data_IF_697250091690
#
_entry.id   IF_697250091690
#
_cell.length_a   1.000
_cell.length_b   1.000
_cell.length_c   1.000
_cell.angle_alpha   90.00
_cell.angle_beta   90.00
_cell.angle_gamma   90.00
#
_symmetry.space_group_name_H-M   'P 1'
#
loop_
_entity.id
_entity.type
_entity.pdbx_description
1 polymer ?
#
# COMPACT_ATOMS: atom_id res chain seq x y z
N UNK A 1 -6.10 -15.29 -15.11
CA UNK A 1 -4.64 -16.55 -15.36
C UNK A 1 -4.03 -15.86 -16.23
N UNK A 2 -4.57 -15.73 -17.10
CA UNK A 2 -2.79 -15.44 -18.04
C UNK A 2 -2.45 -13.68 -18.26
N UNK A 3 -3.48 -13.08 -18.06
CA UNK A 3 -2.44 -12.09 -17.76
C UNK A 3 -1.71 -12.04 -16.54
N UNK A 4 -1.47 -12.72 -15.58
CA UNK A 4 -0.86 -12.66 -14.33
C UNK A 4 0.83 -13.82 -14.81
N UNK A 5 0.36 -14.17 -16.09
CA UNK A 5 1.16 -15.81 -16.33
C UNK A 5 2.28 -14.70 -17.09
N UNK A 6 1.33 -13.85 -18.22
CA UNK A 6 2.71 -12.29 -18.85
C UNK A 6 3.05 -11.60 -17.88
N UNK A 7 2.78 -11.39 -16.75
CA UNK A 7 3.34 -10.62 -15.76
C UNK A 7 4.38 -11.55 -15.16
N UNK A 8 4.44 -12.57 -14.66
CA UNK A 8 5.44 -13.45 -14.41
C UNK A 8 6.55 -13.78 -15.07
N UNK A 9 6.13 -14.10 -16.63
CA UNK A 9 7.23 -14.56 -17.63
C UNK A 9 8.23 -12.98 -17.82
N UNK A 10 7.42 -11.76 -17.88
CA UNK A 10 8.15 -10.61 -17.93
C UNK A 10 8.46 -10.25 -17.00
N UNK A 11 8.56 -10.29 -16.20
CA UNK A 11 8.99 -9.37 -14.46
C UNK A 11 8.00 -8.39 -14.16
N UNK A 12 6.81 -8.25 -14.26
CA UNK A 12 5.89 -7.20 -14.23
C UNK A 12 5.18 -7.43 -13.12
N UNK A 13 5.20 -6.06 -11.95
CA UNK A 13 4.05 -5.89 -11.27
C UNK A 13 2.64 -6.25 -11.24
N UNK A 14 2.24 -7.51 -11.15
CA UNK A 14 1.12 -7.25 -10.95
C UNK A 14 -0.37 -6.70 -10.25
N UNK A 15 0.06 -6.17 -9.60
CA UNK A 15 -0.82 -4.58 -8.28
C UNK A 15 -0.77 -3.48 -9.83
N UNK A 16 0.73 -2.94 -10.34
CA UNK A 16 0.78 -2.00 -10.56
C UNK A 16 0.16 -2.11 -12.27
N UNK A 17 0.44 -3.58 -12.90
CA UNK A 17 -0.85 -3.81 -14.42
C UNK A 17 -2.15 -3.59 -14.21
N UNK A 18 -2.71 -4.09 -12.81
CA UNK A 18 -4.12 -4.42 -13.11
C UNK A 18 -4.57 -2.87 -12.40
N UNK A 19 -3.76 -2.11 -11.46
CA UNK A 19 -4.13 -0.65 -11.52
C UNK A 19 -4.15 0.40 -13.00
N UNK A 20 -2.85 0.32 -13.42
CA UNK A 20 -2.85 1.17 -14.74
C UNK A 20 -3.90 0.63 -15.72
N UNK A 21 -4.48 -0.25 -15.70
CA UNK A 21 -5.39 -1.12 -16.82
C UNK A 21 -7.04 -0.54 -16.63
N UNK A 22 -6.75 -0.67 -14.84
CA UNK A 22 -8.03 -0.39 -14.60
C UNK A 22 -7.95 1.30 -14.55
N UNK A 23 -7.34 1.90 -14.71
CA UNK A 23 -7.07 4.03 -15.25
C UNK A 23 -7.30 3.81 -16.39
N UNK A 24 -7.14 2.93 -17.33
CA UNK A 24 -6.75 2.96 -19.10
C UNK A 24 -8.80 2.33 -19.18
N UNK A 25 -9.30 1.87 -18.63
CA UNK A 25 -10.48 1.30 -18.92
C UNK A 25 -11.28 2.70 -18.21
N UNK A 26 -11.21 3.29 -17.19
CA UNK A 26 -11.60 4.59 -16.75
C UNK A 26 -11.67 5.72 -17.64
N UNK A 27 -10.45 5.70 -18.05
CA UNK A 27 -10.27 6.84 -19.52
C UNK A 27 -11.09 6.75 -20.46
N UNK A 28 -11.20 5.25 -21.16
CA UNK A 28 -12.05 5.17 -22.21
C UNK A 28 -13.50 5.27 -22.08
N UNK A 29 -13.66 4.78 -20.36
CA UNK A 29 -15.29 5.03 -19.95
C UNK A 29 -15.94 6.65 -20.26
N UNK A 30 -14.69 7.04 -19.67
CA UNK A 30 -15.22 8.67 -19.86
C UNK A 30 -14.61 9.27 -20.86
N UNK A 31 -14.38 8.35 -22.05
CA UNK A 31 -14.42 9.23 -23.54
C UNK A 31 -12.92 10.25 -23.18
N UNK A 32 -11.94 9.82 -22.37
CA UNK A 32 -10.36 10.86 -22.77
C UNK A 32 -9.50 9.69 -23.44
N UNK A 33 -9.89 8.73 -23.69
CA UNK A 33 -9.21 7.44 -24.55
C UNK A 33 -10.14 6.85 -25.77
N UNK A 34 -10.19 6.85 -26.54
CA UNK A 34 -10.50 5.70 -27.73
C UNK A 34 -9.73 4.88 -28.27
N UNK A 35 -11.12 3.86 -29.15
CA UNK A 35 -10.72 3.16 -29.96
C UNK A 35 -9.37 2.99 -30.95
N UNK A 36 -9.42 3.93 -31.29
CA UNK A 36 -8.14 4.31 -32.01
C UNK A 36 -6.57 5.05 -31.65
N UNK A 37 -7.22 5.22 -30.17
CA UNK A 37 -5.70 5.34 -29.01
C UNK A 37 -4.61 4.12 -28.90
N UNK A 38 -6.04 3.35 -29.15
CA UNK A 38 -5.54 1.89 -27.99
C UNK A 38 -5.20 0.28 -29.37
N UNK A 39 -5.17 0.52 -30.30
CA UNK A 39 -4.36 0.21 -31.44
C UNK A 39 -5.91 -0.98 -31.48
N UNK A 40 -7.35 -0.21 -31.70
CA UNK A 40 -8.36 -1.25 -32.00
C UNK A 40 -8.80 -1.97 -30.78
N UNK A 41 -8.31 -1.72 -29.59
CA UNK A 41 -8.67 -2.99 -28.16
C UNK A 41 -9.54 -1.84 -27.46
N UNK A 42 -10.65 -2.49 -27.35
CA UNK A 42 -11.80 -1.78 -26.62
C UNK A 42 -11.63 -2.18 -25.19
N UNK A 43 -11.05 -0.98 -24.61
CA UNK A 43 -10.87 -0.92 -22.90
C UNK A 43 -12.46 -0.50 -21.83
N UNK A 44 -13.09 -1.71 -22.19
CA UNK A 44 -14.19 -1.12 -21.60
C UNK A 44 -14.23 -2.42 -20.23
N UNK A 45 -15.18 -1.67 -19.20
CA UNK A 45 -14.98 -2.62 -17.87
C UNK A 45 -15.72 -4.00 -18.11
N UNK A 46 -14.71 -5.05 -17.62
CA UNK A 46 -15.20 -6.57 -17.85
C UNK A 46 -14.74 -7.06 -18.86
N UNK A 47 -13.85 -6.39 -19.26
CA UNK A 47 -13.18 -7.20 -20.86
C UNK A 47 -12.04 -7.99 -20.45
N UNK A 48 -11.93 -9.04 -20.20
CA UNK A 48 -11.09 -9.90 -20.47
C UNK A 48 -9.86 -10.19 -20.95
N UNK A 49 -10.08 -10.25 -22.15
CA UNK A 49 -9.82 -9.94 -23.46
C UNK A 49 -8.76 -8.69 -24.00
N UNK A 50 -9.18 -7.75 -23.81
CA UNK A 50 -8.80 -6.49 -23.56
C UNK A 50 -7.46 -6.46 -22.47
N UNK A 51 -7.73 -7.06 -21.64
CA UNK A 51 -6.68 -6.96 -20.01
C UNK A 51 -5.78 -7.54 -20.81
N UNK A 52 -5.46 -8.81 -21.25
CA UNK A 52 -4.95 -9.90 -21.57
C UNK A 52 -3.82 -9.39 -22.85
N UNK A 53 -4.54 -8.69 -23.66
CA UNK A 53 -3.73 -7.97 -24.84
C UNK A 53 -2.78 -6.58 -24.25
N UNK A 54 -3.53 -5.93 -23.79
CA UNK A 54 -2.82 -4.49 -23.35
C UNK A 54 -1.50 -5.17 -22.65
N UNK A 55 -1.74 -6.42 -21.47
CA UNK A 55 -0.57 -6.54 -20.47
C UNK A 55 0.54 -7.05 -21.48
N UNK A 56 0.35 -7.88 -22.56
CA UNK A 56 1.28 -8.18 -23.65
C UNK A 56 1.89 -6.73 -24.01
N UNK A 57 1.05 -6.15 -24.43
CA UNK A 57 1.56 -4.78 -24.86
C UNK A 57 2.12 -4.23 -24.15
N UNK A 58 2.07 -3.78 -23.16
CA UNK A 58 2.53 -3.07 -22.09
C UNK A 58 3.94 -3.40 -21.38
N UNK A 59 4.25 -5.21 -21.07
CA UNK A 59 5.46 -5.95 -21.49
C UNK A 59 6.22 -6.03 -22.50
N UNK A 60 5.98 -5.79 -23.80
CA UNK A 60 6.30 -5.24 -25.04
C UNK A 60 6.88 -3.82 -25.21
N UNK A 61 6.08 -3.01 -24.58
CA UNK A 61 6.57 -1.29 -24.93
C UNK A 61 5.98 -1.18 -26.13
N UNK A 62 4.55 -1.72 -26.34
CA UNK A 62 4.52 -1.63 -28.14
C UNK A 62 3.07 -0.62 -28.12
N UNK A 63 3.13 0.35 -28.99
CA UNK A 63 1.57 1.15 -29.28
C UNK A 63 1.43 1.84 -27.80
N UNK A 64 0.36 1.67 -27.50
CA UNK A 64 -0.69 1.85 -26.17
C UNK A 64 -0.47 1.44 -24.82
N UNK A 65 0.55 -0.05 -25.10
CA UNK A 65 1.08 -0.37 -23.84
C UNK A 65 2.46 0.49 -23.28
N UNK A 66 3.34 1.56 -24.36
CA UNK A 66 4.06 1.86 -24.01
C UNK A 66 3.87 3.43 -23.12
N UNK A 67 2.68 3.66 -23.17
CA UNK A 67 1.95 4.61 -22.60
C UNK A 67 2.18 4.29 -21.26
N UNK A 68 1.46 3.14 -21.01
CA UNK A 68 0.88 2.79 -19.57
C UNK A 68 2.33 2.07 -19.02
N UNK A 69 3.56 1.96 -19.66
CA UNK A 69 4.52 0.88 -18.71
C UNK A 69 5.16 1.60 -18.00
N UNK A 70 4.59 2.77 -17.57
CA UNK A 70 5.67 3.63 -16.63
C UNK A 70 5.14 3.98 -15.74
N UNK A 71 4.05 3.05 -15.34
CA UNK A 71 2.70 3.44 -14.21
C UNK A 71 2.19 4.45 -14.34
N UNK A 72 1.03 4.48 -13.56
CA UNK A 72 -0.06 5.37 -13.90
C UNK A 72 -0.40 6.75 -13.89
N UNK A 73 0.95 7.02 -12.79
CA UNK A 73 1.54 9.25 -12.84
C UNK A 73 1.71 9.03 -14.23
N UNK A 74 2.66 8.61 -14.56
CA UNK A 74 3.43 8.67 -15.88
C UNK A 74 2.21 8.24 -17.14
N UNK A 75 1.45 7.59 -17.05
CA UNK A 75 0.30 7.52 -18.18
C UNK A 75 -0.58 8.74 -18.21
N UNK A 76 -1.21 8.82 -16.48
CA UNK A 76 -2.18 9.71 -16.62
C UNK A 76 -1.55 11.35 -17.21
N UNK A 77 -0.53 10.99 -17.25
CA UNK A 77 0.94 12.81 -17.52
C UNK A 77 0.87 12.54 -19.13
N UNK A 78 0.97 11.50 -19.79
CA UNK A 78 0.99 11.51 -21.33
C UNK A 78 -0.38 11.52 -22.28
N UNK A 79 -1.24 11.11 -21.00
CA UNK A 79 -3.15 11.35 -21.84
C UNK A 79 -3.22 11.75 -21.60
N UNK A 80 -2.88 13.00 -20.46
CA UNK A 80 -3.69 14.31 -20.10
C UNK A 80 -4.59 14.64 -19.65
N UNK A 81 -5.60 15.39 -20.37
CA UNK A 81 -7.12 15.59 -20.76
C UNK A 81 -7.87 15.45 -18.80
N UNK A 82 -7.41 16.21 -18.04
CA UNK A 82 -7.82 15.61 -16.66
C UNK A 82 -7.88 13.99 -15.81
N UNK A 83 -6.85 12.93 -16.99
CA UNK A 83 -7.04 12.16 -16.54
C UNK A 83 -6.36 11.72 -15.17
N UNK A 84 -5.35 12.34 -14.54
CA UNK A 84 -5.35 12.60 -13.02
C UNK A 84 -5.86 11.99 -12.27
N UNK A 85 -7.45 12.38 -12.19
CA UNK A 85 -8.73 12.73 -11.58
C UNK A 85 -8.66 11.19 -11.47
N UNK A 86 -8.70 10.03 -11.92
CA UNK A 86 -8.82 8.67 -12.13
C UNK A 86 -7.68 7.62 -11.78
N UNK A 87 -6.39 8.50 -11.29
CA UNK A 87 -4.97 7.89 -11.54
C UNK A 87 -4.69 7.37 -10.16
N UNK A 88 -5.06 6.13 -9.63
CA UNK A 88 -4.99 5.84 -7.69
C UNK A 88 -3.95 5.44 -7.85
N UNK A 89 -3.07 6.61 -7.10
CA UNK A 89 -1.47 5.94 -6.54
C UNK A 89 -1.27 7.24 -5.41
N UNK A 90 -0.34 6.69 -4.77
CA UNK A 90 0.52 8.06 -3.77
C UNK A 90 1.54 7.69 -4.12
N UNK A 91 2.31 9.24 -5.26
CA UNK A 91 3.33 9.76 -5.42
C UNK A 91 3.62 8.35 -6.16
N UNK A 92 3.71 8.57 -7.62
CA UNK A 92 3.55 7.22 -8.35
C UNK A 92 3.48 6.07 -8.16
N UNK A 93 3.58 5.60 -7.15
CA UNK A 93 3.28 4.19 -6.46
C UNK A 93 1.47 3.89 -6.21
N UNK A 94 1.22 3.29 -7.09
CA UNK A 94 -0.37 2.34 -7.20
C UNK A 94 -0.53 1.55 -5.84
N UNK A 95 -2.01 2.41 -5.76
CA UNK A 95 -2.46 1.28 -4.26
C UNK A 95 -2.61 0.11 -4.12
N UNK A 96 -2.56 -0.50 -3.22
CA UNK A 96 -2.93 -1.99 -3.67
C UNK A 96 -4.34 -2.25 -3.24
N UNK A 97 -4.83 -3.54 -3.50
CA UNK A 97 -6.20 -3.82 -3.41
C UNK A 97 -7.15 -3.60 -2.20
N UNK A 98 -6.53 -2.95 -1.24
CA UNK A 98 -7.31 -2.31 0.39
C UNK A 98 -7.50 -1.08 0.03
N UNK A 99 -9.27 -0.91 0.22
CA UNK A 99 -9.72 0.10 0.37
C UNK A 99 -9.49 1.09 1.97
N UNK A 100 -8.85 2.25 1.78
CA UNK A 100 -8.13 2.65 3.17
C UNK A 100 -9.72 2.98 4.12
N UNK A 101 -11.22 3.19 2.91
CA UNK A 101 -12.18 4.21 3.67
C UNK A 101 -13.07 2.27 4.50
N UNK A 102 -12.38 1.29 4.44
CA UNK A 102 -12.90 0.44 4.61
C UNK A 102 -12.13 -0.51 5.75
N UNK A 103 -10.48 0.36 5.49
CA UNK A 103 -9.20 -0.19 6.62
C UNK A 103 -8.22 0.55 7.03
N UNK A 104 -8.89 1.71 7.99
CA UNK A 104 -8.06 3.49 8.20
C UNK A 104 -6.46 3.06 8.61
N UNK A 105 -6.37 1.92 9.04
CA UNK A 105 -4.62 1.85 8.99
C UNK A 105 -3.87 2.01 7.47
N UNK A 106 -4.21 0.86 6.45
CA UNK A 106 -4.14 0.95 5.18
C UNK A 106 -3.43 2.57 4.75
N UNK A 107 -4.76 3.10 5.26
CA UNK A 107 -4.85 4.87 4.40
C UNK A 107 -3.61 5.52 4.64
N UNK A 108 -3.31 5.38 6.46
CA UNK A 108 -2.31 5.88 7.40
C UNK A 108 -0.75 5.33 6.68
N UNK A 109 -0.71 4.02 6.52
CA UNK A 109 0.73 3.66 6.16
C UNK A 109 1.02 4.02 4.65
N UNK A 110 0.24 4.03 3.75
CA UNK A 110 -0.07 4.76 2.75
C UNK A 110 0.76 5.60 2.53
N UNK A 111 0.23 6.58 3.64
CA UNK A 111 1.08 8.17 3.35
C UNK A 111 2.20 8.23 4.35
N UNK A 112 2.21 7.54 5.38
CA UNK A 112 3.20 7.45 6.04
C UNK A 112 4.57 7.13 5.96
N UNK A 113 4.35 5.52 5.40
CA UNK A 113 5.40 4.43 5.27
C UNK A 113 6.22 5.12 4.33
N UNK A 114 8.32 4.99 4.81
CA UNK A 114 8.81 4.93 3.59
C UNK A 114 8.80 4.60 2.22
N UNK A 115 7.87 3.50 2.52
CA UNK A 115 7.32 2.72 0.73
C UNK A 115 5.75 3.55 0.76
N UNK A 116 5.74 4.71 -0.05
CA UNK A 116 3.95 5.45 -0.32
C UNK A 116 2.79 3.71 -0.71
N UNK A 117 2.03 3.62 -0.50
CA UNK A 117 1.12 2.48 -0.78
C UNK A 117 1.69 1.13 -0.54
N UNK A 118 2.49 0.81 -0.34
CA UNK A 118 3.12 -0.71 0.49
C UNK A 118 1.66 -1.14 1.37
N UNK A 119 1.61 -2.68 1.28
CA UNK A 119 0.60 -2.80 2.30
C UNK A 119 1.00 -4.23 3.30
N UNK A 120 2.30 -4.53 2.65
CA UNK A 120 2.84 -5.67 3.51
C UNK A 120 3.40 -5.02 4.64
N UNK A 121 4.07 -3.86 4.44
CA UNK A 121 5.33 -3.48 5.58
C UNK A 121 3.86 -3.30 7.13
N UNK A 122 3.05 -3.08 6.90
CA UNK A 122 2.07 -1.85 7.88
C UNK A 122 1.22 -3.88 8.39
N UNK A 123 0.70 -4.81 7.92
CA UNK A 123 -0.02 -6.00 7.97
C UNK A 123 -0.05 -6.49 9.52
N UNK A 124 0.82 -5.86 10.35
CA UNK A 124 0.84 -6.06 12.19
C UNK A 124 -0.03 -5.08 12.13
N UNK A 125 0.03 -3.91 11.92
CA UNK A 125 -0.96 -2.47 12.46
C UNK A 125 -2.48 -2.78 12.54
N UNK A 126 -2.80 -3.65 10.92
CA UNK A 126 -4.25 -4.16 10.23
C UNK A 126 -4.47 -5.00 11.43
N UNK A 127 -3.86 -5.61 12.05
CA UNK A 127 -4.05 -7.08 12.99
C UNK A 127 -4.48 -6.58 14.37
N UNK A 128 -3.10 -5.47 15.35
CA UNK A 128 -3.29 -4.32 16.06
C UNK A 128 -5.10 -3.68 16.16
N UNK A 129 -5.09 -3.24 14.80
CA UNK A 129 -6.82 -2.49 15.09
C UNK A 129 -7.83 -3.18 14.91
N UNK A 130 -7.91 -4.25 15.00
CA UNK A 130 -8.69 -5.70 14.55
C UNK A 130 -8.95 -6.10 16.00
N UNK A 131 -8.09 -5.66 16.86
CA UNK A 131 -7.85 -6.64 17.97
C UNK A 131 -7.30 -8.11 18.17
N UNK A 132 -6.59 -7.80 17.52
CA UNK A 132 -5.69 -9.16 17.21
C UNK A 132 -4.10 -8.99 17.49
N UNK A 133 -3.65 -9.53 18.60
CA UNK A 133 -2.31 -9.66 18.94
C UNK A 133 -1.38 -10.13 18.14
N UNK A 134 -0.31 -9.66 17.93
CA UNK A 134 1.16 -10.06 17.27
C UNK A 134 1.99 -11.17 17.96
N UNK A 135 1.42 -11.15 18.98
CA UNK A 135 2.58 -12.20 19.94
C UNK A 135 2.35 -12.44 21.57
N UNK A 136 2.70 -12.86 21.93
CA UNK A 136 2.09 -13.42 24.00
C UNK A 136 2.96 -11.91 24.94
N UNK A 137 3.82 -11.67 24.06
CA UNK A 137 4.59 -10.22 25.07
C UNK A 137 3.72 -9.22 25.20
N UNK A 138 3.47 -8.60 26.40
CA UNK A 138 2.66 -7.29 26.79
C UNK A 138 2.78 -6.26 25.92
N UNK A 139 3.95 -5.94 25.35
CA UNK A 139 4.42 -5.10 24.04
C UNK A 139 3.79 -5.23 22.77
N UNK A 140 2.80 -6.44 22.52
CA UNK A 140 2.08 -6.91 21.34
C UNK A 140 1.02 -6.78 21.00
N UNK A 141 0.19 -6.43 22.47
CA UNK A 141 -1.33 -6.57 22.53
C UNK A 141 -2.31 -5.47 21.82
N UNK A 142 -3.06 -5.92 21.62
CA UNK A 142 -4.22 -4.60 20.86
C UNK A 142 -4.37 -3.73 22.06
N UNK A 143 -4.71 -2.28 21.54
CA UNK A 143 -4.85 -1.11 23.03
C UNK A 143 -6.47 -0.89 22.47
N UNK A 144 -7.29 -1.95 22.41
CA UNK A 144 -8.66 -2.12 22.31
C UNK A 144 -9.44 -0.55 21.71
N UNK A 145 -9.12 0.26 20.56
CA UNK A 145 -9.48 1.21 20.22
C UNK A 145 -10.38 0.41 19.16
N UNK A 146 -11.70 1.87 18.55
CA UNK A 146 -12.54 1.35 17.60
C UNK A 146 -11.45 1.64 16.00
N UNK A 147 -11.97 0.68 15.02
CA UNK A 147 -11.54 0.46 13.98
C UNK A 147 -11.89 2.29 13.54
N UNK A 148 -13.41 2.83 13.57
CA UNK A 148 -13.56 4.06 12.99
C UNK A 148 -13.50 4.96 14.02
N UNK A 149 -12.46 5.71 14.24
CA UNK A 149 -13.35 6.30 15.46
C UNK A 149 -11.47 6.38 16.22
N UNK A 150 -11.47 7.14 17.37
CA UNK A 150 -10.11 7.55 18.00
C UNK A 150 -8.93 7.64 17.43
N UNK A 151 -8.65 8.39 15.89
CA UNK A 151 -7.70 8.45 14.88
C UNK A 151 -6.71 9.32 15.85
N UNK A 152 -6.97 10.19 16.50
CA UNK A 152 -5.76 10.99 17.47
C UNK A 152 -4.68 9.90 18.31
N UNK A 153 -5.25 8.78 18.44
CA UNK A 153 -5.15 7.56 19.86
C UNK A 153 -4.06 7.01 19.55
N UNK A 154 -3.95 6.65 17.92
CA UNK A 154 -3.93 5.29 17.28
C UNK A 154 -2.34 4.90 16.96
N UNK A 155 -1.67 6.53 17.10
CA UNK A 155 -0.29 6.25 16.62
C UNK A 155 1.28 5.26 17.32
N UNK A 156 1.06 5.11 18.72
CA UNK A 156 1.35 4.27 19.14
C UNK A 156 1.26 2.45 18.80
N UNK A 157 -0.38 2.38 18.36
CA UNK A 157 -0.39 0.72 17.78
C UNK A 157 0.36 0.78 16.57
N UNK A 158 0.33 1.84 15.33
CA UNK A 158 0.87 1.80 14.35
C UNK A 158 2.09 1.65 14.06
N UNK A 159 2.79 2.67 15.23
CA UNK A 159 4.72 2.20 15.38
C UNK A 159 4.67 1.29 15.80
N UNK A 160 3.96 0.34 16.59
CA UNK A 160 4.09 -1.10 17.50
C UNK A 160 3.82 -1.69 15.97
N UNK A 161 2.81 -1.71 15.31
CA UNK A 161 2.70 -3.14 14.25
C UNK A 161 3.22 -2.87 12.64
N UNK A 162 3.58 -1.36 12.71
CA UNK A 162 5.25 -1.13 11.69
C UNK A 162 6.31 -1.55 11.50
N UNK A 163 6.84 -1.38 12.75
CA UNK A 163 8.08 -1.83 13.50
C UNK A 163 8.31 -3.77 13.65
N UNK A 164 7.16 -4.10 13.97
CA UNK A 164 7.24 -5.57 14.18
C UNK A 164 7.40 -5.57 12.88
N UNK A 165 6.97 -5.38 11.79
CA UNK A 165 7.23 -6.06 10.58
C UNK A 165 8.37 -5.43 9.74
N UNK A 166 8.81 -4.39 10.25
CA UNK A 166 10.22 -4.23 10.11
C UNK A 166 11.02 -5.40 10.50
N UNK A 167 11.20 -5.87 11.63
CA UNK A 167 11.90 -7.05 12.24
C UNK A 167 11.73 -7.83 11.89
N UNK A 168 10.12 -8.20 11.22
CA UNK A 168 10.16 -10.02 10.93
C UNK A 168 10.63 -9.38 9.48
N UNK A 169 10.55 -8.46 8.45
CA UNK A 169 11.78 -8.30 7.15
C UNK A 169 12.70 -8.93 7.48
N UNK A 170 13.51 -8.25 8.19
CA UNK A 170 15.11 -7.80 8.41
C UNK A 170 15.33 -9.41 8.98
N UNK A 171 14.27 -9.85 9.50
CA UNK A 171 14.79 -11.49 10.32
C UNK A 171 14.56 -12.70 8.79
N UNK A 172 14.48 -12.29 7.77
CA UNK A 172 13.96 -12.99 6.71
C UNK A 172 12.66 -14.07 6.35
N UNK A 173 12.01 -13.50 7.56
CA UNK A 173 10.84 -14.26 8.05
C UNK A 173 10.10 -14.09 6.87
N UNK A 174 9.14 -14.65 6.62
CA UNK A 174 8.17 -14.96 5.61
C UNK A 174 6.70 -14.00 6.70
N UNK A 175 6.66 -12.94 5.74
CA UNK A 175 5.35 -11.96 6.38
C UNK A 175 3.84 -13.16 5.97
N UNK A 176 3.68 -13.91 5.73
CA UNK A 176 2.68 -15.36 5.34
C UNK A 176 2.33 -16.08 6.72
N UNK A 177 3.19 -16.12 7.54
CA UNK A 177 3.48 -16.33 8.82
C UNK A 177 2.97 -15.50 9.71
N UNK A 178 3.25 -13.89 10.50
CA UNK A 178 2.27 -13.51 10.75
C UNK A 178 0.95 -13.16 10.86
N UNK A 179 0.61 -13.69 9.30
CA UNK A 179 -0.79 -13.20 8.98
C UNK A 179 -1.52 -14.28 9.60
N UNK A 180 -0.87 -15.49 9.32
CA UNK A 180 -1.67 -16.86 10.30
C UNK A 180 -1.60 -17.46 11.51
N UNK A 181 -0.10 -16.46 11.85
CA UNK A 181 0.04 -17.43 13.46
C UNK A 181 0.95 -15.69 14.47
N UNK A 182 0.89 -16.00 15.54
CA UNK A 182 1.43 -14.85 16.32
C UNK A 182 3.31 -15.42 16.12
N UNK A 183 4.28 -14.53 15.19
CA UNK A 183 5.31 -15.18 15.15
C UNK A 183 5.78 -14.71 16.31
N UNK A 184 6.98 -15.45 17.14
CA UNK A 184 7.92 -15.28 17.86
C UNK A 184 9.52 -14.97 17.50
N UNK A 185 8.95 -13.97 16.63
CA UNK A 185 10.55 -12.88 16.14
C UNK A 185 11.60 -13.23 16.76
N UNK A 186 11.33 -12.50 18.02
CA UNK A 186 12.71 -11.87 18.76
C UNK A 186 13.33 -13.08 19.72
N UNK A 187 11.89 -13.94 19.80
CA UNK A 187 12.46 -14.93 20.58
C UNK A 187 13.73 -16.61 19.56
N UNK A 188 13.77 -16.16 18.19
CA UNK A 188 14.05 -17.15 17.79
C UNK A 188 15.41 -16.06 17.07
N UNK A 189 15.62 -14.80 17.29
CA UNK A 189 16.58 -14.15 17.32
C UNK A 189 17.83 -14.56 18.48
N UNK A 190 17.87 -14.24 19.41
CA UNK A 190 18.64 -15.27 20.44
C UNK A 190 19.59 -16.07 20.50
N UNK A 191 18.91 -17.42 19.75
CA UNK A 191 19.25 -18.35 20.20
C UNK A 191 20.34 -18.93 19.13
N UNK A 192 19.81 -18.44 17.84
CA UNK A 192 20.57 -17.99 16.18
C UNK A 192 21.88 -16.91 16.31
N UNK A 193 21.81 -15.82 16.91
CA UNK A 193 22.41 -14.99 16.87
C UNK A 193 23.47 -14.89 18.26
N UNK A 194 22.75 -15.81 18.89
CA UNK A 194 23.71 -15.09 20.64
C UNK A 194 23.66 -13.69 20.88
N UNK A 195 22.96 -12.66 20.39
CA UNK A 195 22.98 -11.79 21.07
C UNK A 195 21.63 -11.57 22.74
N UNK A 196 21.77 -10.66 23.09
CA UNK A 196 20.62 -10.50 23.92
C UNK A 196 19.72 -9.57 23.31
N UNK A 197 18.45 -10.40 23.12
CA UNK A 197 17.68 -9.68 22.08
C UNK A 197 16.37 -10.22 22.80
N UNK A 198 15.35 -9.09 22.93
CA UNK A 198 13.85 -9.54 22.83
C UNK A 198 13.00 -8.57 22.48
N UNK A 199 11.41 -8.71 22.85
CA UNK A 199 10.94 -7.54 22.04
C UNK A 199 11.03 -6.10 22.49
N UNK A 200 11.31 -5.54 23.44
CA UNK A 200 11.82 -4.20 24.00
C UNK A 200 12.90 -3.82 22.80
N UNK A 201 14.14 -4.70 22.43
CA UNK A 201 15.08 -4.36 21.78
C UNK A 201 14.91 -4.38 19.98
N UNK A 202 13.25 -5.10 19.98
CA UNK A 202 13.06 -5.69 18.42
C UNK A 202 12.19 -4.69 17.89
N UNK A 203 11.59 -4.20 18.61
CA UNK A 203 10.59 -2.95 18.22
C UNK A 203 11.40 -1.69 18.24
N UNK A 204 12.50 -1.39 18.92
CA UNK A 204 13.54 -0.91 18.16
C UNK A 204 14.28 -0.47 17.48
N UNK A 205 14.53 -1.37 17.27
CA UNK A 205 15.59 -1.87 15.63
C UNK A 205 14.30 -1.86 15.05
N UNK A 206 13.46 -2.31 14.89
CA UNK A 206 12.20 -1.69 13.93
C UNK A 206 11.77 -0.46 13.25
N UNK A 207 12.06 -0.10 14.43
CA UNK A 207 11.99 1.79 14.72
C UNK A 207 12.95 2.73 13.93
N UNK A 208 14.23 2.09 14.07
CA UNK A 208 15.44 2.14 13.77
C UNK A 208 15.34 2.02 12.04
N UNK A 209 14.86 1.05 11.47
CA UNK A 209 14.77 0.57 10.55
C UNK A 209 13.80 1.66 9.64
N UNK A 210 12.67 1.67 9.96
CA UNK A 210 11.71 2.86 9.77
C UNK A 210 12.36 4.32 9.47
N UNK A 211 13.04 4.66 10.63
CA UNK A 211 13.57 6.15 10.45
C UNK A 211 14.68 6.33 9.65
N UNK A 212 15.38 4.90 9.52
CA UNK A 212 16.68 5.44 8.04
C UNK A 212 16.20 5.27 6.63
N UNK A 213 15.02 4.44 6.91
CA UNK A 213 14.45 4.30 5.37
C UNK A 213 13.54 5.58 4.93
N UNK A 214 13.43 6.39 6.35
CA UNK A 214 12.75 8.13 5.78
C UNK A 214 13.78 8.84 5.94
N UNK A 215 14.55 8.67 6.81
CA UNK A 215 15.83 9.32 6.44
C UNK A 215 16.27 9.39 5.13
N UNK A 216 16.43 8.31 4.34
CA UNK A 216 16.99 8.11 2.90
C UNK A 216 16.60 8.71 2.07
N UNK A 217 14.85 8.63 2.09
CA UNK A 217 13.73 9.38 1.41
C UNK A 217 13.82 11.22 1.48
N UNK A 218 14.03 11.39 2.69
CA UNK A 218 14.48 12.70 2.70
C UNK A 218 15.84 13.76 2.36
N UNK A 219 16.76 12.44 2.32
CA UNK A 219 17.92 13.24 1.85
C UNK A 219 17.60 13.18 0.24
N UNK A 220 17.09 12.21 -0.68
CA UNK A 220 16.48 12.28 -2.04
C UNK A 220 15.28 13.21 -2.43
N UNK A 221 15.46 13.70 -1.33
CA UNK A 221 13.96 15.09 -1.50
C UNK A 221 12.54 14.61 -1.50
N UNK A 222 12.29 13.64 -1.13
CA UNK A 222 11.11 13.03 -0.93
C UNK A 222 10.37 12.94 0.69
N UNK A 223 9.84 13.78 0.69
CA UNK A 223 9.15 14.33 2.45
C UNK A 223 7.51 13.74 2.55
N UNK A 224 7.19 13.39 3.61
CA UNK A 224 6.03 12.01 4.08
C UNK A 224 4.93 13.37 3.63
N UNK A 225 4.87 14.65 3.36
CA UNK A 225 3.67 15.32 2.87
C UNK A 225 3.70 15.61 1.45
N UNK A 226 4.63 14.78 0.97
CA UNK A 226 4.00 14.52 -0.65
C UNK A 226 3.48 13.27 -0.82
N UNK A 227 3.19 12.40 0.43
CA UNK A 227 2.61 10.95 -0.23
C UNK A 227 1.36 11.64 0.23
N UNK A 228 0.16 12.04 -0.33
CA UNK A 228 -1.33 11.93 -0.32
C UNK A 228 -1.75 11.35 -0.89
N UNK A 229 -3.32 10.47 -0.46
CA UNK A 229 -3.53 9.95 -1.21
C UNK A 229 -5.45 10.94 -2.23
N UNK A 230 -5.21 9.80 -3.00
CA UNK A 230 -6.27 9.96 -4.06
C UNK A 230 -7.31 10.69 -3.23
N UNK A 231 -7.40 11.59 -4.01
CA UNK A 231 -9.34 12.50 -3.62
C UNK A 231 -10.34 11.37 -3.42
N UNK A 232 -10.06 10.78 -4.63
CA UNK A 232 -11.82 9.68 -4.28
C UNK A 232 -11.37 8.78 -2.78
N UNK A 233 -10.22 8.82 -2.29
CA UNK A 233 -10.52 8.24 -1.18
C UNK A 233 -10.58 8.72 -0.01
N UNK A 234 -10.43 10.13 -0.31
CA UNK A 234 -10.84 11.29 0.50
C UNK A 234 -12.89 11.33 0.79
N UNK A 235 -13.41 11.08 -0.04
CA UNK A 235 -15.05 10.89 -0.21
C UNK A 235 -15.44 9.55 0.58
N UNK A 236 -16.41 9.64 1.52
CA UNK A 236 -16.91 8.07 1.84
C UNK A 236 -17.60 7.62 1.24
N UNK A 237 -17.24 6.24 1.35
CA UNK A 237 -17.51 5.09 0.75
C UNK A 237 -19.49 5.36 0.29
N UNK A 238 -19.89 4.78 -0.65
CA UNK A 238 -21.43 5.02 -1.08
C UNK A 238 -21.93 3.93 -0.75
N UNK A 239 -21.16 2.62 -0.55
CA UNK A 239 -22.08 1.60 -0.29
C UNK A 239 -21.12 0.50 0.89
N UNK A 240 -21.73 -0.67 1.19
CA UNK A 240 -21.05 -1.72 1.67
C UNK A 240 -20.66 -1.19 3.42
N UNK A 241 -20.00 -1.99 4.44
CA UNK A 241 -20.05 -1.26 6.13
C UNK A 241 -19.54 -0.66 5.77
N UNK A 242 -18.82 0.31 5.61
CA UNK A 242 -18.04 1.67 5.77
C UNK A 242 -18.97 3.15 5.04
N UNK A 243 -20.07 2.46 4.65
CA UNK A 243 -20.77 3.88 4.12
C UNK A 243 -20.95 5.17 5.12
N UNK A 244 -20.83 6.07 4.20
CA UNK A 244 -21.18 7.31 4.97
C UNK A 244 -20.15 7.71 6.38
N UNK A 245 -18.74 6.73 6.41
CA UNK A 245 -17.79 6.91 7.35
C UNK A 245 -16.64 7.79 6.92
N UNK A 246 -16.92 9.04 7.24
CA UNK A 246 -15.57 9.49 7.06
C UNK A 246 -14.43 9.40 7.94
N UNK A 247 -13.37 9.06 7.38
CA UNK A 247 -11.93 8.95 8.55
C UNK A 247 -11.03 10.33 8.17
N UNK A 248 -10.55 10.56 9.31
CA UNK A 248 -9.64 11.04 9.26
C UNK A 248 -8.09 11.09 9.29
N UNK A 249 -7.50 10.84 8.11
CA UNK A 249 -6.22 10.53 8.00
C UNK A 249 -5.24 11.34 8.57
N UNK A 250 -5.27 12.82 8.17
CA UNK A 250 -4.67 13.95 8.77
C UNK A 250 -4.33 13.87 10.26
N UNK A 251 -5.53 12.94 11.40
CA UNK A 251 -5.21 12.99 12.83
C UNK A 251 -4.35 11.71 12.45
N UNK A 252 -5.26 10.69 11.87
CA UNK A 252 -4.13 9.10 12.24
C UNK A 252 -2.73 9.64 11.58
N UNK A 253 -2.36 10.31 10.89
CA UNK A 253 -1.08 10.25 10.21
C UNK A 253 0.01 11.45 11.09
N UNK A 254 -0.79 12.51 11.76
CA UNK A 254 -0.39 13.44 12.73
C UNK A 254 0.27 12.18 14.26
N UNK A 255 -0.98 11.19 14.42
CA UNK A 255 -0.45 10.95 15.48
C UNK A 255 0.69 9.57 15.73
N UNK A 256 0.83 9.14 13.82
CA UNK A 256 1.23 8.20 13.82
C UNK A 256 3.34 8.76 13.88
N UNK A 257 3.09 10.10 13.61
CA UNK A 257 4.29 10.69 13.46
C UNK A 257 4.89 11.81 14.65
N UNK A 258 3.85 11.87 15.34
CA UNK A 258 3.91 12.18 16.95
C UNK A 258 4.21 11.15 17.55
N UNK A 259 4.89 10.06 17.58
CA UNK A 259 4.72 8.71 18.24
C UNK A 259 6.50 8.46 17.54
N UNK A 260 6.40 8.31 16.15
CA UNK A 260 7.55 7.90 15.70
C UNK A 260 8.76 8.90 16.18
N UNK A 261 8.88 10.27 16.19
CA UNK A 261 9.63 11.50 17.02
C UNK A 261 9.90 12.10 16.02
#
# INVERSE_FOLDING_TARGET
>A
IRANEICNLYGLDTMAVGNVIAFAMECYENGLITKADTDGIELTWGNGEAVVAVTEKMAKREGFGAVLADGVEKAAERIGKGSEEYAMHVHGHRIPYHDPRNIPCKGTTYMSDPQPSSHMENEGTGLLEQGIALGSDPLLQPPGLKVYGDYDKKGPMYATGTAYYQLLSSAGLCALYAIAFAVPVAELIAPVTGWDFGWAEGLKAGRRILTLRQAFNAREGLLPDDFKLPKRVMVPASVGPSTGVKIDFDSLKNSYFATMG
#
